data_IF_848330754845
#
_entry.id   IF_848330754845
#
_cell.length_a   1.000
_cell.length_b   1.000
_cell.length_c   1.000
_cell.angle_alpha   90.00
_cell.angle_beta   90.00
_cell.angle_gamma   90.00
#
_symmetry.space_group_name_H-M   'P 1'
#
loop_
_entity.id
_entity.type
_entity.pdbx_description
1 polymer ?
#
# COMPACT_ATOMS: atom_id res chain seq x y z
N UNK A 1 4.95 -5.18 -34.50
CA UNK A 1 3.60 -6.18 -34.66
C UNK A 1 4.71 -7.44 -34.77
N UNK A 2 3.85 -8.64 -34.85
CA UNK A 2 4.99 -9.94 -35.02
C UNK A 2 3.99 -10.70 -35.89
N UNK A 3 4.40 -10.00 -37.14
CA UNK A 3 3.61 -10.44 -38.78
C UNK A 3 3.45 -12.05 -38.76
N UNK A 4 2.51 -13.26 -38.95
CA UNK A 4 3.12 -14.37 -38.80
C UNK A 4 3.55 -14.24 -40.62
N UNK A 5 4.80 -15.55 -39.88
CA UNK A 5 5.52 -16.05 -41.08
C UNK A 5 4.67 -16.40 -42.40
N UNK A 6 4.99 -16.33 -43.63
CA UNK A 6 3.79 -17.22 -44.57
C UNK A 6 3.32 -18.63 -44.45
N UNK A 7 4.82 -19.16 -43.91
CA UNK A 7 4.17 -21.05 -43.26
C UNK A 7 3.05 -21.20 -42.18
N UNK A 8 2.84 -19.98 -41.31
CA UNK A 8 1.94 -19.84 -40.74
C UNK A 8 0.56 -19.74 -41.43
N UNK A 9 0.81 -18.58 -42.07
CA UNK A 9 -0.32 -18.55 -42.97
C UNK A 9 -1.26 -19.17 -43.59
N UNK A 10 -0.07 -20.00 -44.26
CA UNK A 10 -0.43 -21.03 -45.13
C UNK A 10 -1.17 -22.43 -44.03
N UNK A 11 -0.80 -22.55 -43.06
CA UNK A 11 -1.25 -23.77 -42.38
C UNK A 11 -2.95 -23.19 -41.80
N UNK A 12 -3.01 -22.15 -41.65
CA UNK A 12 -4.47 -21.69 -41.19
C UNK A 12 -5.46 -22.15 -41.84
N UNK A 13 -6.55 -22.52 -41.42
CA UNK A 13 -7.75 -23.07 -41.89
C UNK A 13 -8.70 -21.86 -42.63
N UNK A 14 -9.65 -22.62 -43.58
CA UNK A 14 -10.10 -20.90 -44.49
C UNK A 14 -11.21 -20.49 -43.68
N UNK A 15 -10.69 -19.04 -43.44
CA UNK A 15 -11.57 -18.19 -42.79
C UNK A 15 -13.09 -18.12 -42.49
N UNK A 16 -13.66 -18.14 -41.48
CA UNK A 16 -14.85 -18.61 -41.65
C UNK A 16 -15.75 -17.65 -40.84
N UNK A 17 -16.10 -16.35 -42.05
CA UNK A 17 -16.54 -15.06 -41.69
C UNK A 17 -18.72 -15.04 -41.01
N UNK A 18 -18.72 -16.29 -41.11
CA UNK A 18 -20.67 -16.37 -41.53
C UNK A 18 -21.03 -16.93 -39.82
N UNK A 19 -20.29 -17.55 -39.37
CA UNK A 19 -20.48 -18.46 -38.12
C UNK A 19 -18.97 -18.98 -37.60
N UNK A 20 -18.14 -18.37 -36.94
CA UNK A 20 -17.09 -18.32 -36.42
C UNK A 20 -17.05 -18.96 -35.09
N UNK A 21 -16.26 -19.97 -34.88
CA UNK A 21 -16.26 -20.55 -33.51
C UNK A 21 -15.61 -19.40 -32.39
N UNK A 22 -16.91 -19.52 -31.66
CA UNK A 22 -16.22 -18.79 -29.88
C UNK A 22 -15.80 -19.39 -28.97
N UNK A 23 -14.89 -18.65 -28.01
CA UNK A 23 -14.43 -19.39 -26.81
C UNK A 23 -15.77 -19.46 -25.93
N UNK A 24 -16.84 -18.96 -25.73
CA UNK A 24 -17.77 -18.35 -25.02
C UNK A 24 -18.05 -17.05 -23.90
N UNK A 25 -18.76 -17.77 -22.98
CA UNK A 25 -18.82 -16.19 -22.05
C UNK A 25 -18.09 -16.27 -20.80
N UNK A 26 -17.41 -17.07 -20.72
CA UNK A 26 -16.83 -17.26 -19.68
C UNK A 26 -15.56 -15.62 -19.01
N UNK A 27 -15.40 -15.60 -20.05
CA UNK A 27 -14.65 -13.83 -19.85
C UNK A 27 -15.62 -13.15 -19.10
N UNK A 28 -16.95 -13.05 -19.90
CA UNK A 28 -18.12 -11.67 -19.31
C UNK A 28 -18.04 -12.07 -17.87
N UNK A 29 -18.62 -13.90 -17.87
CA UNK A 29 -18.76 -14.25 -16.27
C UNK A 29 -18.09 -13.71 -15.19
N UNK A 30 -16.49 -13.81 -15.53
CA UNK A 30 -15.25 -13.70 -14.52
C UNK A 30 -15.28 -11.99 -14.19
N UNK A 31 -15.75 -11.36 -15.25
CA UNK A 31 -15.77 -9.61 -15.01
C UNK A 31 -16.80 -9.23 -14.22
N UNK A 32 -18.03 -9.77 -14.74
CA UNK A 32 -19.26 -9.25 -13.90
C UNK A 32 -19.33 -9.79 -12.60
N UNK A 33 -19.08 -11.06 -12.44
CA UNK A 33 -18.73 -11.56 -11.09
C UNK A 33 -17.66 -10.62 -10.15
N UNK A 34 -17.07 -10.75 -10.87
CA UNK A 34 -15.92 -10.33 -9.54
C UNK A 34 -15.46 -8.49 -9.51
N UNK A 35 -16.17 -7.66 -10.24
CA UNK A 35 -16.22 -6.30 -10.01
C UNK A 35 -17.46 -5.65 -9.25
N UNK A 36 -18.52 -6.27 -9.20
CA UNK A 36 -19.51 -5.92 -7.93
C UNK A 36 -18.33 -5.93 -6.50
N UNK A 37 -17.85 -6.99 -6.44
CA UNK A 37 -16.86 -7.46 -5.23
C UNK A 37 -16.32 -6.01 -5.17
N UNK A 38 -15.09 -5.74 -5.56
CA UNK A 38 -14.16 -4.71 -6.13
C UNK A 38 -14.87 -3.35 -5.61
N UNK A 39 -16.25 -3.33 -6.30
CA UNK A 39 -16.58 -1.78 -6.05
C UNK A 39 -17.91 -1.99 -4.87
N UNK A 40 -18.16 -2.94 -4.20
CA UNK A 40 -18.58 -3.31 -2.96
C UNK A 40 -17.57 -2.95 -1.98
N UNK A 41 -16.14 -3.20 -1.88
CA UNK A 41 -14.86 -3.16 -1.25
C UNK A 41 -14.74 -1.64 -1.24
N UNK A 42 -14.53 -1.04 -2.44
CA UNK A 42 -14.27 0.15 -2.28
C UNK A 42 -15.51 1.00 -1.46
N UNK A 43 -16.63 0.66 -1.44
CA UNK A 43 -17.46 1.44 -1.24
C UNK A 43 -17.55 1.70 0.06
N UNK A 44 -17.37 0.49 0.49
CA UNK A 44 -17.79 -0.25 1.97
C UNK A 44 -16.43 0.78 2.93
N UNK A 45 -15.10 0.78 2.17
CA UNK A 45 -13.86 1.57 2.60
C UNK A 45 -14.08 2.64 2.54
N UNK A 46 -14.65 3.82 1.74
CA UNK A 46 -15.21 4.56 1.61
C UNK A 46 -16.30 5.06 2.73
N UNK A 47 -17.07 4.45 3.21
CA UNK A 47 -18.14 4.32 3.95
C UNK A 47 -17.46 4.52 5.65
N UNK A 48 -16.43 3.47 5.51
CA UNK A 48 -15.72 3.76 7.33
C UNK A 48 -14.44 4.53 7.30
N UNK A 49 -14.11 5.38 5.77
CA UNK A 49 -12.83 6.34 6.55
C UNK A 49 -13.53 7.64 6.25
N UNK A 50 -14.72 8.08 5.46
CA UNK A 50 -15.39 9.66 5.37
C UNK A 50 -16.36 9.37 6.11
N UNK A 51 -17.35 8.53 6.40
CA UNK A 51 -18.32 8.25 6.88
C UNK A 51 -18.37 8.18 8.57
N UNK A 52 -17.97 6.91 8.86
CA UNK A 52 -17.76 6.51 10.30
C UNK A 52 -16.82 7.20 10.78
N UNK A 53 -15.08 6.53 10.45
CA UNK A 53 -13.80 7.29 11.42
C UNK A 53 -13.77 9.19 10.81
N UNK A 54 -14.06 9.45 9.66
CA UNK A 54 -14.30 11.17 9.64
C UNK A 54 -13.09 11.56 9.06
N UNK A 55 -12.11 10.54 8.77
CA UNK A 55 -10.11 10.62 8.54
C UNK A 55 -10.03 9.91 7.35
N UNK A 56 -10.31 10.49 5.73
CA UNK A 56 -9.86 10.17 4.48
C UNK A 56 -8.12 11.11 4.29
N UNK A 57 -7.39 10.15 3.44
CA UNK A 57 -5.99 10.39 2.85
C UNK A 57 -6.11 10.02 1.47
N UNK A 58 -4.64 10.27 1.26
CA UNK A 58 -4.82 10.10 0.06
C UNK A 58 -4.66 8.63 -0.59
N UNK A 59 -4.09 7.78 0.31
CA UNK A 59 -4.84 6.44 -0.21
C UNK A 59 -6.06 5.76 -0.63
N UNK A 60 -7.03 6.51 -0.22
CA UNK A 60 -8.61 6.38 -0.37
C UNK A 60 -9.17 7.17 -2.15
N UNK A 61 -8.25 8.03 -2.13
CA UNK A 61 -8.73 8.50 -3.23
C UNK A 61 -7.95 8.25 -4.21
N UNK A 62 -6.86 7.71 -4.42
CA UNK A 62 -5.99 6.52 -5.02
C UNK A 62 -6.53 5.33 -5.60
N UNK A 63 -7.51 4.56 -4.40
CA UNK A 63 -7.69 3.65 -4.71
C UNK A 63 -9.44 4.18 -5.92
N UNK A 64 -10.19 5.17 -5.13
CA UNK A 64 -11.41 5.42 -5.97
C UNK A 64 -10.61 5.13 -7.75
N UNK A 65 -9.89 6.52 -7.81
CA UNK A 65 -8.79 6.46 -9.50
C UNK A 65 -9.01 5.26 -9.92
N UNK A 66 -8.15 4.23 -8.87
CA UNK A 66 -7.71 3.15 -9.49
C UNK A 66 -9.30 2.15 -9.74
N UNK A 67 -10.22 2.05 -8.87
CA UNK A 67 -11.72 1.45 -9.45
C UNK A 67 -11.79 2.16 -10.77
N UNK A 68 -11.68 3.19 -10.65
CA UNK A 68 -12.26 3.88 -12.73
C UNK A 68 -11.87 3.33 -13.37
N UNK A 69 -10.63 3.39 -13.18
CA UNK A 69 -9.93 3.04 -14.42
C UNK A 69 -10.60 1.22 -14.40
N UNK A 70 -10.66 0.20 -13.50
CA UNK A 70 -10.42 -0.99 -13.54
C UNK A 70 -11.84 -1.17 -13.96
N UNK A 71 -13.03 -0.45 -13.59
CA UNK A 71 -14.58 -0.37 -14.67
C UNK A 71 -14.18 -0.21 -15.87
N UNK A 72 -13.40 0.94 -16.02
CA UNK A 72 -13.00 1.41 -17.72
C UNK A 72 -12.57 0.32 -18.73
N UNK A 73 -11.32 -0.49 -17.71
CA UNK A 73 -10.98 -1.88 -18.44
C UNK A 73 -11.89 -2.94 -18.61
N UNK A 74 -12.89 -3.55 -17.36
CA UNK A 74 -13.83 -4.40 -17.57
C UNK A 74 -14.90 -3.77 -18.98
N UNK A 75 -15.32 -2.41 -18.82
CA UNK A 75 -16.10 -1.84 -20.19
C UNK A 75 -15.47 -2.12 -21.60
N UNK A 76 -14.20 -1.71 -21.59
CA UNK A 76 -13.54 -2.13 -22.74
C UNK A 76 -13.24 -3.59 -23.25
N UNK A 77 -13.08 -4.48 -22.31
CA UNK A 77 -12.34 -6.29 -22.67
C UNK A 77 -14.07 -6.82 -23.18
N UNK A 78 -15.15 -6.39 -22.47
CA UNK A 78 -16.40 -6.96 -22.63
C UNK A 78 -16.96 -6.40 -23.92
N UNK A 79 -16.94 -4.85 -23.81
CA UNK A 79 -16.73 -4.48 -25.57
C UNK A 79 -16.04 -5.06 -26.74
N UNK A 80 -14.48 -5.50 -26.39
CA UNK A 80 -13.79 -6.25 -27.28
C UNK A 80 -14.34 -7.33 -27.88
N UNK A 81 -14.39 -8.48 -26.62
CA UNK A 81 -14.94 -9.48 -27.21
C UNK A 81 -16.30 -9.70 -27.65
N UNK A 82 -17.42 -8.66 -27.12
CA UNK A 82 -18.53 -9.01 -27.66
C UNK A 82 -19.21 -8.26 -29.43
N UNK A 83 -18.26 -7.24 -29.57
CA UNK A 83 -18.26 -6.45 -30.76
C UNK A 83 -17.20 -6.22 -31.63
N UNK A 84 -15.53 -6.91 -31.37
CA UNK A 84 -14.53 -6.42 -31.73
C UNK A 84 -13.98 -7.91 -32.47
N UNK A 85 -14.69 -9.01 -31.57
CA UNK A 85 -14.19 -10.39 -32.05
C UNK A 85 -13.12 -10.93 -31.49
N UNK A 86 -12.59 -10.23 -30.09
CA UNK A 86 -11.56 -11.14 -29.61
C UNK A 86 -12.14 -12.33 -28.56
N UNK A 87 -13.28 -12.94 -29.00
CA UNK A 87 -13.64 -14.39 -28.75
C UNK A 87 -13.13 -15.34 -29.65
N UNK A 88 -12.90 -14.81 -30.52
CA UNK A 88 -12.40 -15.68 -32.04
C UNK A 88 -11.47 -15.78 -32.23
N UNK A 89 -10.96 -16.57 -33.32
CA UNK A 89 -9.42 -16.98 -34.19
C UNK A 89 -9.20 -15.88 -35.04
N UNK A 90 -7.73 -15.30 -35.23
CA UNK A 90 -7.42 -14.42 -35.68
C UNK A 90 -7.41 -14.57 -37.23
N UNK A 91 -7.51 -15.77 -37.81
CA UNK A 91 -8.13 -16.32 -39.12
C UNK A 91 -10.24 -16.08 -39.43
N UNK A 92 -10.64 -16.06 -38.50
CA UNK A 92 -12.19 -15.57 -38.73
C UNK A 92 -12.46 -13.98 -38.68
N UNK A 93 -10.91 -13.23 -38.21
CA UNK A 93 -11.16 -11.68 -37.95
C UNK A 93 -11.43 -11.04 -39.29
N UNK A 94 -12.49 -10.43 -39.66
CA UNK A 94 -11.92 -9.34 -40.83
C UNK A 94 -11.08 -8.39 -40.41
N UNK A 95 -10.60 -7.84 -41.49
CA UNK A 95 -9.82 -6.29 -41.19
C UNK A 95 -10.21 -5.35 -40.34
N UNK A 96 -11.34 -4.82 -40.66
CA UNK A 96 -12.17 -4.02 -39.98
C UNK A 96 -11.95 -4.42 -38.69
N UNK A 97 -12.76 -5.42 -38.06
CA UNK A 97 -12.63 -5.76 -36.67
C UNK A 97 -10.74 -6.00 -36.28
N UNK A 98 -10.20 -6.44 -36.72
CA UNK A 98 -8.79 -6.79 -36.49
C UNK A 98 -8.29 -5.07 -35.91
N UNK A 99 -8.37 -4.26 -36.85
CA UNK A 99 -7.88 -2.77 -36.47
C UNK A 99 -8.75 -2.19 -35.64
N UNK A 100 -10.36 -2.11 -35.17
CA UNK A 100 -10.74 -2.00 -33.91
C UNK A 100 -10.72 -2.30 -32.40
N UNK A 101 -10.28 -3.77 -32.74
CA UNK A 101 -9.97 -4.62 -31.85
C UNK A 101 -8.27 -4.39 -31.60
N UNK A 102 -7.08 -3.92 -32.34
CA UNK A 102 -6.22 -3.35 -31.50
C UNK A 102 -6.22 -2.09 -31.38
N UNK A 103 -7.29 -1.30 -31.75
CA UNK A 103 -7.57 0.27 -31.15
C UNK A 103 -8.17 -0.24 -29.37
N UNK A 104 -8.86 -0.89 -29.26
CA UNK A 104 -9.69 -1.46 -28.26
C UNK A 104 -8.50 -2.38 -26.95
N UNK A 105 -7.48 -2.93 -27.48
CA UNK A 105 -6.31 -3.38 -26.93
C UNK A 105 -5.51 -2.61 -26.67
N UNK A 106 -5.37 -1.55 -27.11
CA UNK A 106 -4.77 -0.52 -26.50
C UNK A 106 -4.89 0.30 -25.45
N UNK A 107 -6.22 0.56 -25.33
CA UNK A 107 -7.03 1.42 -24.33
C UNK A 107 -7.15 0.64 -23.16
N UNK A 108 -7.24 -0.85 -23.78
CA UNK A 108 -7.58 -2.08 -22.38
C UNK A 108 -6.10 -2.04 -21.57
N UNK A 109 -4.92 -2.31 -22.72
CA UNK A 109 -3.61 -1.89 -21.75
C UNK A 109 -3.76 -0.67 -21.12
N UNK A 110 -3.93 0.25 -21.28
CA UNK A 110 -4.08 1.97 -20.96
C UNK A 110 -4.82 1.83 -19.84
N UNK A 111 -5.65 1.38 -19.69
CA UNK A 111 -6.05 1.46 -18.66
C UNK A 111 -5.91 0.23 -17.32
N UNK A 112 -5.69 -0.56 -17.94
CA UNK A 112 -4.95 -1.79 -16.73
C UNK A 112 -3.33 -1.15 -16.14
N UNK A 113 -2.85 -0.56 -17.27
CA UNK A 113 -1.52 -0.04 -16.33
C UNK A 113 -2.01 1.24 -15.31
N UNK A 114 -2.88 1.77 -15.83
CA UNK A 114 -3.37 3.14 -14.89
C UNK A 114 -3.94 2.11 -13.42
N UNK A 115 -5.14 1.41 -13.84
CA UNK A 115 -5.72 0.88 -12.50
C UNK A 115 -5.07 0.18 -11.79
N UNK A 116 -3.56 -1.00 -12.13
CA UNK A 116 -2.77 -1.46 -11.53
C UNK A 116 -2.08 -0.49 -10.55
N UNK A 117 -1.33 0.52 -11.11
CA UNK A 117 -0.62 1.57 -10.84
C UNK A 117 -1.18 1.99 -9.11
N UNK A 118 -2.51 2.27 -9.77
CA UNK A 118 -3.08 3.28 -8.88
C UNK A 118 -3.34 2.55 -7.38
N UNK A 119 -3.57 1.39 -7.87
CA UNK A 119 -3.73 -0.04 -6.50
C UNK A 119 -2.60 -0.16 -5.78
N UNK A 120 -1.72 -0.51 -6.02
CA UNK A 120 0.23 -0.56 -6.01
C UNK A 120 0.24 1.03 -5.07
N UNK A 121 0.29 1.87 -6.01
CA UNK A 121 0.50 3.71 -5.09
C UNK A 121 -0.38 3.46 -4.15
N UNK A 122 -1.70 3.16 -4.16
CA UNK A 122 -2.81 3.61 -2.73
C UNK A 122 -2.50 2.50 -1.17
N UNK A 123 -1.73 1.22 -2.08
CA UNK A 123 -1.33 0.07 -0.75
C UNK A 123 0.06 0.50 -0.33
N UNK A 124 0.87 1.47 -1.06
CA UNK A 124 2.26 1.74 -0.62
C UNK A 124 1.92 3.29 0.45
N UNK A 125 0.69 4.11 0.13
CA UNK A 125 0.59 4.79 0.56
C UNK A 125 -0.25 5.09 2.32
N UNK A 126 -0.80 3.51 1.77
CA UNK A 126 -1.19 3.19 3.24
C UNK A 126 -0.43 2.90 4.23
N UNK A 127 0.72 2.02 3.93
CA UNK A 127 1.88 1.56 4.34
C UNK A 127 2.50 2.73 4.78
N UNK A 128 3.14 3.55 3.91
CA UNK A 128 3.70 4.95 4.78
C UNK A 128 2.75 5.96 5.98
N UNK A 129 1.39 5.57 6.40
CA UNK A 129 0.39 5.98 7.59
C UNK A 129 0.69 4.90 8.36
N UNK A 130 1.58 3.66 8.54
CA UNK A 130 1.30 2.97 9.40
C UNK A 130 3.01 2.56 9.84
N UNK A 131 4.09 3.40 9.00
CA UNK A 131 5.51 3.03 9.26
C UNK A 131 6.03 4.54 9.79
N UNK A 132 6.40 4.15 11.20
CA UNK A 132 7.13 5.23 11.72
C UNK A 132 8.40 5.82 11.24
N UNK A 133 8.18 7.22 11.49
CA UNK A 133 9.07 7.89 10.44
C UNK A 133 10.39 7.61 10.33
N UNK A 134 11.19 7.46 11.33
CA UNK A 134 12.71 6.81 11.11
C UNK A 134 12.80 5.45 11.39
N UNK A 135 11.82 4.46 10.70
CA UNK A 135 11.98 2.92 10.76
C UNK A 135 12.43 2.52 9.13
N UNK A 136 13.03 1.35 8.87
CA UNK A 136 14.45 1.00 7.79
C UNK A 136 12.73 0.67 7.39
N UNK A 137 11.60 -0.01 7.79
CA UNK A 137 10.32 -0.02 7.14
C UNK A 137 10.01 1.06 6.27
N UNK A 138 10.00 2.37 6.57
CA UNK A 138 9.49 3.22 5.53
C UNK A 138 10.40 3.55 4.76
N UNK A 139 11.53 3.16 4.54
CA UNK A 139 12.59 3.46 3.74
C UNK A 139 12.62 2.39 3.01
N UNK A 140 12.18 1.15 3.05
CA UNK A 140 11.93 0.41 2.20
C UNK A 140 10.66 0.69 1.05
N UNK A 141 9.37 1.17 2.05
CA UNK A 141 8.29 1.28 1.93
C UNK A 141 8.40 2.33 0.50
N UNK A 142 9.65 3.57 0.64
CA UNK A 142 9.95 4.46 -0.21
C UNK A 142 10.46 3.63 -1.64
N UNK A 143 11.80 3.54 -1.54
CA UNK A 143 12.08 1.93 -2.41
C UNK A 143 11.24 1.59 -2.94
N UNK A 144 10.02 0.84 -2.73
CA UNK A 144 9.09 0.18 -3.79
C UNK A 144 8.49 1.41 -4.31
N UNK A 145 7.72 2.39 -3.51
CA UNK A 145 7.02 3.06 -4.17
C UNK A 145 8.01 3.34 -5.48
N UNK A 146 9.46 3.95 -5.46
CA UNK A 146 9.82 4.67 -6.20
C UNK A 146 9.80 4.23 -7.59
N UNK A 147 10.14 2.71 -7.37
CA UNK A 147 10.38 1.42 -8.41
C UNK A 147 8.58 1.22 -8.71
N UNK A 148 8.18 1.43 -8.13
CA UNK A 148 6.48 1.47 -8.88
C UNK A 148 5.87 2.49 -9.70
N UNK A 149 6.33 3.75 -9.38
CA UNK A 149 6.15 4.73 -9.83
C UNK A 149 7.62 4.89 -11.15
N UNK A 150 8.43 4.81 -10.68
CA UNK A 150 9.11 4.62 -12.48
C UNK A 150 8.71 3.48 -13.37
N UNK A 151 7.82 2.50 -12.95
CA UNK A 151 7.71 1.50 -13.72
C UNK A 151 6.21 1.92 -14.87
N UNK A 152 5.73 2.54 -13.84
CA UNK A 152 4.33 2.87 -14.33
C UNK A 152 4.72 4.27 -15.32
N UNK A 153 5.33 5.04 -15.10
CA UNK A 153 5.63 6.04 -15.95
C UNK A 153 6.26 5.87 -17.16
N UNK A 154 7.72 4.83 -17.23
CA UNK A 154 8.19 4.32 -17.97
C UNK A 154 6.78 3.45 -19.21
N UNK A 155 6.87 2.80 -18.58
CA UNK A 155 5.40 1.83 -19.52
C UNK A 155 4.40 2.49 -19.86
N UNK A 156 4.03 3.53 -19.52
CA UNK A 156 2.94 4.44 -19.58
C UNK A 156 3.48 5.34 -21.26
N UNK A 157 4.77 5.67 -21.15
CA UNK A 157 5.13 6.32 -22.38
C UNK A 157 5.25 5.55 -23.26
N UNK A 158 6.11 4.31 -22.57
CA UNK A 158 6.46 3.27 -24.11
C UNK A 158 5.00 2.51 -24.91
N UNK A 159 4.08 2.77 -24.01
CA UNK A 159 2.78 2.01 -24.42
C UNK A 159 2.33 3.10 -26.05
N UNK A 160 2.44 4.71 -25.31
CA UNK A 160 1.85 5.81 -26.22
C UNK A 160 3.13 5.73 -27.39
N UNK A 161 4.41 5.67 -26.90
CA UNK A 161 5.22 5.83 -28.03
C UNK A 161 6.26 4.85 -29.02
N UNK A 162 5.40 3.66 -28.65
CA UNK A 162 5.49 2.45 -29.65
C UNK A 162 5.54 2.48 -31.01
N UNK A 163 4.57 3.28 -31.46
CA UNK A 163 4.99 3.55 -33.16
C UNK A 163 4.32 5.35 -33.00
N UNK A 164 5.14 5.60 -34.47
CA UNK A 164 5.20 7.07 -34.88
C UNK A 164 4.93 7.00 -36.25
N UNK A 165 4.29 7.37 -36.98
CA UNK A 165 2.95 7.64 -35.68
C UNK A 165 1.61 6.78 -35.65
N UNK A 166 1.57 6.96 -34.33
CA UNK A 166 0.59 6.08 -33.13
C UNK A 166 -0.66 5.09 -34.04
N UNK A 167 -0.90 5.52 -34.95
CA UNK A 167 -1.57 4.88 -36.31
C UNK A 167 -1.12 4.06 -36.49
N UNK A 168 -0.03 3.65 -37.10
CA UNK A 168 0.98 2.38 -37.52
C UNK A 168 0.63 1.52 -36.24
N UNK A 169 0.21 1.50 -35.22
CA UNK A 169 0.04 0.67 -34.47
C UNK A 169 -1.53 -0.26 -34.68
N UNK A 170 -2.03 -0.19 -35.09
CA UNK A 170 -3.63 -0.41 -36.01
C UNK A 170 -4.19 -0.30 -37.27
N UNK A 171 -3.04 0.01 -38.28
CA UNK A 171 -3.25 0.35 -39.52
C UNK A 171 -2.14 -1.31 -40.02
N UNK A 172 -2.47 -1.65 -40.99
CA UNK A 172 -2.17 -2.92 -41.30
C UNK A 172 -1.27 -2.60 -42.87
N UNK A 173 -1.33 -1.48 -42.95
CA UNK A 173 -0.80 -1.08 -44.65
C UNK A 173 0.55 -0.55 -44.37
N UNK A 174 0.29 0.22 -42.59
CA UNK A 174 1.88 0.68 -42.38
C UNK A 174 2.94 -0.01 -42.44
N UNK A 175 4.04 0.85 -42.43
CA UNK A 175 5.68 0.25 -42.72
C UNK A 175 6.37 -0.24 -41.67
N UNK A 176 6.20 -1.12 -41.56
CA UNK A 176 7.01 -1.79 -39.93
C UNK A 176 8.63 -1.22 -39.55
N UNK A 177 8.52 -0.70 -39.67
CA UNK A 177 9.86 0.70 -39.34
C UNK A 177 9.24 1.67 -38.49
N UNK A 178 7.54 1.56 -38.63
CA UNK A 178 7.42 2.69 -37.52
C UNK A 178 7.02 2.44 -36.20
N UNK A 179 7.33 1.16 -35.59
CA UNK A 179 7.01 0.54 -34.81
C UNK A 179 8.28 -0.48 -34.17
N UNK A 180 8.20 -0.26 -32.62
CA UNK A 180 8.80 -0.74 -32.29
C UNK A 180 8.47 -2.38 -32.18
N UNK A 181 9.60 -3.33 -31.87
CA UNK A 181 8.71 -4.79 -31.70
C UNK A 181 8.05 -4.80 -30.45
N UNK A 182 6.80 -5.53 -30.68
CA UNK A 182 5.46 -5.14 -29.04
C UNK A 182 5.82 -6.15 -27.96
N UNK A 183 6.56 -7.44 -28.45
CA UNK A 183 7.32 -8.89 -27.60
C UNK A 183 7.58 -7.71 -26.55
N UNK A 184 9.46 -7.62 -26.81
CA UNK A 184 9.98 -7.74 -25.31
C UNK A 184 9.57 -6.14 -24.49
N UNK A 185 8.59 -5.32 -24.54
CA UNK A 185 8.06 -4.20 -23.76
C UNK A 185 7.23 -4.62 -23.24
N UNK A 186 6.15 -5.59 -23.38
CA UNK A 186 4.66 -6.10 -23.02
C UNK A 186 5.83 -7.59 -22.18
N UNK A 187 6.69 -7.98 -22.24
CA UNK A 187 7.41 -8.90 -21.90
C UNK A 187 7.77 -8.23 -20.11
N UNK A 188 8.44 -6.89 -20.87
CA UNK A 188 9.11 -6.44 -19.60
C UNK A 188 8.10 -6.09 -18.55
N UNK A 189 7.27 -5.42 -19.25
CA UNK A 189 6.21 -5.13 -18.26
C UNK A 189 5.24 -5.65 -17.78
N UNK A 190 5.45 -7.31 -18.02
CA UNK A 190 4.60 -8.42 -17.21
C UNK A 190 5.19 -9.18 -16.39
N UNK A 191 6.75 -8.98 -16.55
CA UNK A 191 7.63 -9.44 -15.58
C UNK A 191 7.98 -8.35 -14.07
N UNK A 192 7.95 -7.14 -14.51
CA UNK A 192 8.07 -5.95 -13.71
C UNK A 192 7.08 -5.70 -12.57
N UNK A 193 5.82 -5.75 -13.17
CA UNK A 193 4.26 -6.00 -12.62
C UNK A 193 4.32 -7.20 -11.39
N UNK A 194 4.71 -8.15 -11.88
CA UNK A 194 4.68 -9.19 -10.95
C UNK A 194 6.25 -8.94 -10.21
N UNK A 195 6.81 -8.63 -10.24
CA UNK A 195 7.62 -8.24 -9.39
C UNK A 195 7.82 -7.22 -8.25
N UNK A 196 6.81 -6.73 -8.96
CA UNK A 196 6.36 -5.22 -7.82
C UNK A 196 5.23 -6.00 -7.04
N UNK A 197 4.04 -6.23 -7.40
CA UNK A 197 3.25 -7.38 -6.84
C UNK A 197 4.20 -8.03 -5.71
N UNK A 198 4.79 -8.90 -5.78
CA UNK A 198 5.93 -10.02 -5.12
C UNK A 198 6.45 -9.04 -4.18
N UNK A 199 6.57 -7.66 -4.09
CA UNK A 199 7.60 -6.98 -3.34
C UNK A 199 6.27 -6.06 -2.42
N UNK A 200 5.55 -5.92 -2.87
CA UNK A 200 4.60 -5.14 -1.82
C UNK A 200 3.71 -6.46 -1.02
N UNK A 201 3.85 -7.22 -1.71
CA UNK A 201 3.20 -8.66 -0.78
C UNK A 201 4.03 -9.22 0.37
N UNK A 202 5.48 -9.32 0.20
CA UNK A 202 6.37 -9.65 0.80
C UNK A 202 6.07 -8.20 2.43
N UNK A 203 6.59 -7.22 1.60
CA UNK A 203 6.66 -5.70 2.82
C UNK A 203 5.76 -5.66 4.25
N UNK A 204 4.76 -6.50 4.54
CA UNK A 204 3.81 -6.48 5.51
C UNK A 204 4.82 -7.88 6.26
N UNK A 205 5.16 -8.90 5.80
CA UNK A 205 5.11 -10.26 6.00
C UNK A 205 6.65 -9.60 6.97
N UNK A 206 7.73 -9.03 6.16
CA UNK A 206 8.65 -8.56 7.13
C UNK A 206 9.05 -8.24 8.11
N UNK A 207 7.57 -6.82 8.46
CA UNK A 207 7.57 -5.94 9.49
C UNK A 207 6.77 -7.07 11.04
N UNK A 208 5.88 -7.88 10.39
CA UNK A 208 5.17 -8.91 10.81
C UNK A 208 5.86 -9.40 11.89
N UNK A 209 7.18 -10.56 11.19
CA UNK A 209 7.96 -11.54 12.28
C UNK A 209 8.60 -10.83 13.18
N UNK A 210 8.49 -9.42 13.28
CA UNK A 210 9.53 -8.78 14.14
C UNK A 210 8.55 -8.20 15.50
N UNK A 211 7.25 -8.52 15.39
CA UNK A 211 6.03 -8.10 16.15
C UNK A 211 5.16 -8.74 16.64
N UNK A 212 5.15 -8.94 18.22
CA UNK A 212 4.32 -10.01 18.96
C UNK A 212 2.90 -9.36 18.76
N UNK A 213 2.04 -9.98 17.73
CA UNK A 213 0.70 -8.92 17.88
C UNK A 213 -0.87 -10.22 18.57
N UNK A 214 -1.45 -9.24 19.13
CA UNK A 214 -2.76 -10.03 19.39
C UNK A 214 -3.15 -11.26 17.91
N UNK A 215 -4.17 -12.21 19.12
CA UNK A 215 -4.69 -13.11 17.72
C UNK A 215 -5.47 -12.18 16.68
N UNK A 216 -6.85 -11.46 17.54
CA UNK A 216 -7.64 -10.84 16.93
C UNK A 216 -6.92 -10.60 15.42
N UNK A 217 -5.28 -9.88 15.40
CA UNK A 217 -4.97 -8.83 14.67
C UNK A 217 -4.09 -9.52 13.67
N UNK A 218 -3.61 -10.89 14.03
CA UNK A 218 -2.86 -11.89 13.25
C UNK A 218 -4.03 -12.70 12.30
N UNK A 219 -5.41 -13.01 12.52
CA UNK A 219 -6.44 -13.22 11.43
C UNK A 219 -6.37 -12.41 10.05
N UNK A 220 -6.45 -10.79 10.50
CA UNK A 220 -6.84 -10.36 9.30
C UNK A 220 -5.81 -9.85 8.74
N UNK A 221 -4.31 -10.35 9.01
CA UNK A 221 -3.15 -10.51 8.66
C UNK A 221 -3.41 -11.48 7.84
N UNK A 222 -3.48 -13.11 8.43
CA UNK A 222 -3.53 -13.74 7.36
C UNK A 222 -4.00 -13.62 6.03
N UNK A 223 -5.24 -13.05 6.57
CA UNK A 223 -6.72 -12.82 5.21
C UNK A 223 -5.87 -12.08 3.98
N UNK A 224 -4.92 -10.71 4.46
CA UNK A 224 -4.15 -9.89 3.65
C UNK A 224 -2.69 -10.75 2.82
N UNK A 225 -2.55 -11.85 3.53
CA UNK A 225 -1.69 -12.82 2.81
C UNK A 225 -2.14 -13.48 2.02
N UNK A 226 -3.46 -14.20 2.59
CA UNK A 226 -4.06 -15.01 1.49
C UNK A 226 -4.16 -14.51 -0.04
N UNK A 227 -4.64 -13.32 0.23
CA UNK A 227 -5.42 -12.25 -1.00
C UNK A 227 -4.28 -11.63 -1.80
N UNK A 228 -3.26 -11.56 -0.39
CA UNK A 228 -2.18 -10.93 -1.80
C UNK A 228 -1.31 -11.56 -2.50
N UNK A 229 -1.54 -13.50 -2.19
CA UNK A 229 -0.75 -14.16 -2.74
C UNK A 229 -1.32 -14.78 -4.10
N UNK A 230 -2.75 -14.52 -4.06
CA UNK A 230 -3.59 -15.24 -5.24
C UNK A 230 -3.20 -13.60 -6.14
N UNK A 231 -3.20 -12.58 -6.04
CA UNK A 231 -2.97 -11.34 -6.99
C UNK A 231 -1.10 -11.91 -7.75
N UNK A 232 -0.62 -12.41 -6.89
CA UNK A 232 1.04 -12.88 -6.93
C UNK A 232 0.60 -13.79 -8.15
N UNK A 233 0.04 -14.86 -8.14
CA UNK A 233 -0.15 -15.85 -8.66
C UNK A 233 -0.91 -15.53 -10.44
N UNK A 234 -1.95 -14.61 -10.06
CA UNK A 234 -3.04 -13.93 -11.04
C UNK A 234 -1.55 -13.74 -12.03
N UNK A 235 -0.81 -12.31 -11.78
CA UNK A 235 0.22 -11.75 -11.98
C UNK A 235 0.65 -12.83 -12.78
N UNK A 236 1.32 -13.45 -12.45
CA UNK A 236 2.39 -14.78 -12.66
C UNK A 236 1.30 -15.84 -14.05
N UNK A 237 0.69 -16.04 -13.76
CA UNK A 237 -0.72 -16.68 -14.84
C UNK A 237 -0.54 -15.75 -15.97
N UNK A 238 -0.88 -14.57 -15.54
CA UNK A 238 -0.85 -13.50 -17.05
C UNK A 238 0.06 -13.57 -17.75
N UNK A 239 1.59 -13.09 -17.27
CA UNK A 239 2.80 -13.38 -17.72
C UNK A 239 2.98 -14.51 -18.57
N UNK A 240 2.96 -15.78 -17.90
CA UNK A 240 2.49 -16.79 -18.81
C UNK A 240 1.80 -16.70 -20.35
N UNK A 241 0.90 -16.26 -19.70
CA UNK A 241 0.23 -16.38 -21.49
C UNK A 241 -0.07 -14.99 -21.89
N UNK A 242 0.94 -14.05 -22.10
CA UNK A 242 1.52 -12.86 -22.26
C UNK A 242 2.83 -13.39 -23.36
N UNK A 243 3.79 -14.38 -22.65
CA UNK A 243 4.95 -14.51 -23.22
C UNK A 243 4.16 -16.07 -24.30
N UNK A 244 3.38 -16.99 -23.73
CA UNK A 244 2.76 -17.49 -24.82
C UNK A 244 1.75 -17.09 -26.12
N UNK A 245 1.66 -16.07 -25.86
CA UNK A 245 0.34 -15.25 -27.27
C UNK A 245 1.67 -14.60 -27.95
N UNK A 246 2.59 -14.38 -27.10
CA UNK A 246 4.35 -13.18 -27.85
C UNK A 246 4.98 -14.52 -28.85
N UNK A 247 5.30 -15.29 -28.58
CA UNK A 247 6.34 -16.14 -28.74
C UNK A 247 5.97 -17.73 -29.28
N UNK A 248 4.73 -18.24 -28.75
CA UNK A 248 4.72 -19.88 -29.08
C UNK A 248 3.48 -19.21 -30.10
N UNK A 249 2.67 -18.86 -29.88
CA UNK A 249 1.24 -19.05 -31.64
C UNK A 249 1.47 -17.67 -31.57
N UNK A 250 0.49 -17.37 -32.82
CA UNK A 250 -0.10 -16.68 -33.41
C UNK A 250 -1.30 -16.10 -33.69
N UNK A 251 -2.25 -16.62 -32.64
CA UNK A 251 -3.45 -16.69 -32.65
C UNK A 251 -3.70 -15.72 -31.76
N UNK A 252 -3.47 -14.73 -31.26
CA UNK A 252 -3.30 -13.39 -30.27
C UNK A 252 -4.83 -13.29 -29.45
N UNK A 253 -5.93 -13.30 -30.60
CA UNK A 253 -7.55 -12.90 -29.68
C UNK A 253 -7.67 -14.20 -29.44
N UNK A 254 -7.55 -15.42 -29.59
CA UNK A 254 -8.05 -16.67 -29.05
C UNK A 254 -7.31 -16.89 -27.51
N UNK A 255 -6.14 -16.84 -27.77
CA UNK A 255 -5.01 -17.26 -26.67
C UNK A 255 -5.22 -15.81 -25.39
N UNK A 256 -4.98 -14.70 -26.07
CA UNK A 256 -5.25 -13.51 -25.25
C UNK A 256 -6.88 -13.40 -24.82
N UNK A 257 -7.75 -14.06 -24.54
CA UNK A 257 -8.81 -14.13 -23.79
C UNK A 257 -8.59 -14.41 -22.28
N UNK A 258 -7.08 -15.65 -22.14
CA UNK A 258 -6.40 -15.79 -21.05
C UNK A 258 -5.96 -14.58 -20.20
N UNK A 259 -5.51 -13.67 -21.11
CA UNK A 259 -4.56 -12.93 -20.48
C UNK A 259 -5.63 -11.47 -19.79
N UNK A 260 -6.80 -11.45 -21.03
CA UNK A 260 -7.64 -10.48 -19.87
C UNK A 260 -8.33 -11.16 -18.94
N UNK A 261 -8.76 -12.00 -18.63
CA UNK A 261 -9.29 -12.87 -17.26
C UNK A 261 -8.12 -12.51 -16.16
N UNK A 262 -7.00 -13.12 -16.38
CA UNK A 262 -5.91 -12.87 -15.84
C UNK A 262 -5.73 -11.74 -14.71
N UNK A 263 -5.93 -10.58 -15.91
CA UNK A 263 -5.72 -9.09 -16.26
C UNK A 263 -6.92 -8.70 -15.20
N UNK A 264 -8.53 -9.39 -15.13
CA UNK A 264 -9.13 -8.77 -14.32
C UNK A 264 -9.21 -9.43 -12.98
N UNK A 265 -8.83 -10.59 -12.83
CA UNK A 265 -8.91 -11.02 -11.30
C UNK A 265 -7.56 -10.21 -10.60
N UNK A 266 -6.22 -9.94 -11.36
CA UNK A 266 -5.33 -9.91 -10.90
C UNK A 266 -5.58 -7.64 -10.35
N UNK A 267 -6.40 -6.94 -11.50
CA UNK A 267 -6.67 -5.64 -11.01
C UNK A 267 -7.60 -6.08 -9.70
N UNK A 268 -9.11 -6.32 -9.71
CA UNK A 268 -9.85 -6.02 -8.86
C UNK A 268 -9.90 -7.18 -7.61
N UNK A 269 -8.98 -7.85 -7.87
CA UNK A 269 -8.77 -8.63 -6.42
C UNK A 269 -7.66 -7.87 -5.78
N UNK A 270 -6.57 -7.08 -6.44
CA UNK A 270 -5.79 -6.08 -5.93
C UNK A 270 -6.64 -4.99 -5.30
N UNK A 271 -7.54 -4.31 -6.04
CA UNK A 271 -8.58 -3.48 -5.47
C UNK A 271 -8.99 -3.75 -3.69
N UNK A 272 -9.68 -4.97 -3.82
CA UNK A 272 -10.21 -5.82 -2.35
C UNK A 272 -9.05 -5.92 -1.57
N UNK A 273 -7.97 -6.22 -1.93
CA UNK A 273 -6.92 -6.26 -1.06
C UNK A 273 -6.53 -5.02 -0.34
N UNK A 274 -6.51 -4.41 -1.13
CA UNK A 274 -5.88 -2.51 -0.78
C UNK A 274 -7.01 -2.01 0.39
N UNK A 275 -8.83 -2.82 0.02
CA UNK A 275 -9.20 -2.04 1.34
C UNK A 275 -9.58 -2.64 2.15
N UNK A 276 -8.96 -3.91 2.35
CA UNK A 276 -8.70 -4.59 3.79
C UNK A 276 -8.34 -3.95 5.09
N UNK A 277 -7.06 -3.23 5.02
CA UNK A 277 -6.60 -2.10 6.04
C UNK A 277 -7.38 -1.36 6.59
N UNK A 278 -8.34 -1.18 5.63
CA UNK A 278 -9.60 0.19 6.16
C UNK A 278 -10.62 -0.33 6.24
N UNK A 279 -11.29 -1.86 6.21
CA UNK A 279 -12.09 -2.57 6.87
C UNK A 279 -12.07 -3.37 8.07
N UNK A 280 -10.41 -3.15 9.03
CA UNK A 280 -10.29 -3.32 9.88
C UNK A 280 -11.40 -3.12 11.38
N UNK A 281 -11.40 -2.00 11.30
CA UNK A 281 -12.56 -1.05 12.41
C UNK A 281 -14.28 -2.38 12.22
N UNK A 282 -14.73 -2.42 11.06
CA UNK A 282 -16.05 -3.53 11.04
C UNK A 282 -15.89 -4.32 11.94
N UNK A 283 -14.64 -4.91 11.36
CA UNK A 283 -14.63 -6.37 12.01
C UNK A 283 -14.01 -6.82 13.33
N UNK A 284 -13.63 -5.62 13.98
CA UNK A 284 -13.78 -5.34 15.45
C UNK A 284 -14.32 -4.51 15.86
N UNK A 285 -15.93 -4.03 15.94
CA UNK A 285 -15.78 -2.96 16.93
C UNK A 285 -16.11 -2.89 17.73
N UNK A 286 -15.85 -4.06 19.23
CA UNK A 286 -15.98 -3.59 20.33
C UNK A 286 -14.65 -2.53 20.87
N UNK A 287 -13.77 -2.37 19.99
CA UNK A 287 -12.42 -1.53 20.41
C UNK A 287 -12.82 -0.48 19.59
N UNK A 288 -13.78 -0.11 18.22
CA UNK A 288 -14.01 1.34 17.96
C UNK A 288 -14.66 2.00 18.61
N UNK A 289 -15.13 1.55 19.33
CA UNK A 289 -16.26 2.79 20.79
C UNK A 289 -15.46 2.68 22.15
N UNK A 290 -13.70 1.91 21.73
CA UNK A 290 -13.35 2.46 23.41
C UNK A 290 -12.54 3.72 22.97
N UNK A 291 -11.94 3.76 21.76
CA UNK A 291 -11.33 5.12 21.24
C UNK A 291 -11.97 6.34 21.66
N UNK A 292 -13.49 6.28 21.30
CA UNK A 292 -14.25 7.32 21.74
C UNK A 292 -15.02 7.66 22.71
N UNK A 293 -14.88 7.12 23.71
CA UNK A 293 -15.47 6.85 25.34
C UNK A 293 -14.34 7.21 25.95
N UNK A 294 -13.16 7.66 25.96
CA UNK A 294 -12.08 8.24 27.22
C UNK A 294 -12.13 9.34 27.09
N UNK A 295 -13.46 10.66 26.78
CA UNK A 295 -13.01 12.06 26.95
C UNK A 295 -14.56 12.13 28.03
N UNK A 296 -13.63 12.61 28.80
CA UNK A 296 -15.23 13.24 30.21
C UNK A 296 -15.31 12.63 31.29
N UNK A 297 -14.49 12.41 32.10
CA UNK A 297 -14.63 12.05 33.51
C UNK A 297 -14.92 13.74 33.99
N UNK A 298 -16.00 13.86 34.87
CA UNK A 298 -16.14 15.48 35.49
C UNK A 298 -15.90 14.67 37.00
N UNK A 299 -14.41 15.64 37.68
CA UNK A 299 -13.89 15.55 38.84
C UNK A 299 -15.10 16.34 39.78
N UNK A 300 -15.91 15.15 40.22
CA UNK A 300 -16.90 15.97 41.14
C UNK A 300 -16.15 16.47 42.74
N UNK A 301 -17.04 17.84 42.81
CA UNK A 301 -16.69 18.48 43.79
C UNK A 301 -17.28 18.52 44.66
N UNK A 302 -17.32 17.83 45.95
CA UNK A 302 -17.98 17.81 46.63
C UNK A 302 -17.51 18.98 47.77
N UNK A 303 -19.03 19.85 47.83
CA UNK A 303 -18.98 21.23 48.43
C UNK A 303 -20.65 20.47 49.91
N UNK A 304 -19.35 19.98 50.80
CA UNK A 304 -21.00 19.64 52.17
C UNK A 304 -19.56 21.09 53.13
N UNK A 305 -20.52 21.72 53.92
CA UNK A 305 -19.76 22.92 54.59
C UNK A 305 -19.31 22.66 55.58
N UNK A 306 -18.90 23.16 56.27
CA UNK A 306 -18.90 24.02 57.82
C UNK A 306 -18.84 23.32 59.07
N UNK A 307 -17.91 23.86 59.56
CA UNK A 307 -17.74 23.68 61.54
C UNK A 307 -16.68 24.49 61.86
N UNK A 308 -16.30 25.41 62.07
CA UNK A 308 -15.74 26.24 62.94
C UNK A 308 -14.59 25.84 64.02
N UNK A 309 -13.02 25.99 63.92
CA UNK A 309 -13.04 25.92 65.80
C UNK A 309 -11.62 27.10 65.66
N UNK A 310 -11.48 27.92 66.51
CA UNK A 310 -10.58 29.31 66.21
C UNK A 310 -9.46 28.56 66.75
N UNK A 311 -7.60 28.59 66.93
CA UNK A 311 -6.80 28.72 67.52
C UNK A 311 -6.02 29.44 67.01
N UNK A 312 -5.39 30.68 67.84
CA UNK A 312 -4.40 31.61 67.50
C UNK A 312 -2.81 31.39 67.71
N UNK A 313 -2.12 32.20 66.70
CA UNK A 313 -0.20 31.78 66.96
C UNK A 313 -0.27 32.24 68.12
N UNK A 314 1.23 31.24 68.31
CA UNK A 314 1.97 31.74 69.68
C UNK A 314 3.78 31.61 69.12
N UNK A 315 4.42 32.42 69.48
CA UNK A 315 5.74 32.78 69.23
C UNK A 315 5.81 32.92 70.62
N UNK A 316 7.29 32.50 70.99
CA UNK A 316 8.00 33.34 71.84
C UNK A 316 9.16 33.47 71.28
N UNK A 317 9.68 34.50 71.40
CA UNK A 317 11.32 34.88 71.01
C UNK A 317 12.11 34.68 72.60
N UNK A 318 13.29 34.69 72.08
CA UNK A 318 14.82 35.13 73.16
C UNK A 318 14.82 34.91 74.60
N UNK A 319 15.71 34.30 75.49
CA UNK A 319 16.03 34.50 76.55
C UNK A 319 17.72 34.51 76.42
N UNK A 320 18.21 35.26 76.67
CA UNK A 320 20.14 35.43 76.75
C UNK A 320 20.64 35.77 78.25
N UNK A 321 21.22 35.12 78.60
CA UNK A 321 22.54 35.59 79.53
C UNK A 321 24.13 34.81 79.40
N UNK A 322 24.45 35.34 78.78
CA UNK A 322 26.00 35.86 79.55
C UNK A 322 26.76 35.06 80.54
N UNK A 323 27.68 34.55 79.99
CA UNK A 323 28.98 35.08 80.04
C UNK A 323 29.58 34.97 81.78
N UNK A 324 30.54 33.72 81.84
CA UNK A 324 31.65 33.99 83.09
C UNK A 324 33.04 33.30 82.19
N UNK A 325 33.77 34.02 81.61
CA UNK A 325 35.42 34.21 81.87
C UNK A 325 36.23 32.54 82.33
N UNK A 326 36.95 32.05 81.54
CA UNK A 326 38.47 32.16 81.33
C UNK A 326 39.46 31.33 81.98
N UNK A 327 40.21 31.25 81.21
CA UNK A 327 41.85 30.56 81.77
C UNK A 327 41.54 29.08 82.02
N UNK A 328 42.27 28.02 81.59
CA UNK A 328 43.96 28.01 81.40
C UNK A 328 44.77 27.05 80.79
N UNK A 329 45.82 27.02 80.03
CA UNK A 329 46.93 25.89 79.47
C UNK A 329 46.61 24.92 79.20
N UNK A 330 47.32 24.53 77.84
CA UNK A 330 48.78 24.32 77.71
C UNK A 330 49.23 23.80 76.07
N UNK A 331 50.08 24.42 75.88
CA UNK A 331 51.51 23.91 75.42
C UNK A 331 51.56 22.83 74.77
N UNK A 332 51.97 22.37 73.32
CA UNK A 332 53.30 22.51 72.77
C UNK A 332 53.52 21.88 71.75
N UNK A 333 53.79 22.17 70.40
CA UNK A 333 54.76 21.60 69.81
C UNK A 333 54.37 21.49 68.31
N UNK A 334 55.33 22.44 67.30
CA UNK A 334 55.93 22.35 66.24
C UNK A 334 55.34 21.21 64.89
N UNK A 335 55.97 22.22 63.61
CA UNK A 335 55.88 21.25 62.59
C UNK A 335 55.41 22.02 60.82
N UNK A 336 55.88 22.82 60.37
CA UNK A 336 56.09 23.69 59.22
C UNK A 336 55.78 22.81 58.09
N UNK A 337 55.20 23.95 57.45
CA UNK A 337 55.19 24.24 55.65
C UNK A 337 54.08 24.63 55.08
N UNK A 338 54.25 25.47 54.37
CA UNK A 338 53.11 26.21 53.47
C UNK A 338 53.69 25.49 52.41
N UNK A 339 52.65 24.95 51.29
CA UNK A 339 52.07 24.87 50.20
C UNK A 339 50.92 25.15 49.67
N UNK A 340 50.61 26.27 48.84
CA UNK A 340 49.11 26.85 48.13
C UNK A 340 48.94 26.50 46.94
N UNK A 341 47.56 25.94 46.37
CA UNK A 341 47.12 25.57 45.65
C UNK A 341 45.95 24.92 45.43
N UNK A 342 45.15 26.18 44.90
CA UNK A 342 43.96 26.20 43.86
C UNK A 342 42.52 25.14 44.23
N UNK A 343 41.16 25.67 44.65
CA UNK A 343 39.67 25.36 45.12
C UNK A 343 39.19 24.31 43.87
N UNK A 344 39.06 22.60 44.89
CA UNK A 344 38.60 22.16 43.89
C UNK A 344 36.77 22.21 43.76
N UNK A 345 36.29 22.19 42.88
CA UNK A 345 34.68 21.96 42.52
C UNK A 345 34.29 20.80 42.76
N UNK A 346 32.41 20.54 43.18
CA UNK A 346 32.08 19.55 43.57
C UNK A 346 31.51 18.56 42.58
N UNK A 347 31.47 17.69 42.42
CA UNK A 347 30.99 16.33 41.69
C UNK A 347 29.87 16.94 41.49
N UNK A 348 29.22 16.61 39.70
CA UNK A 348 28.25 16.60 39.07
C UNK A 348 27.22 15.59 39.33
N UNK A 349 25.72 15.32 39.86
CA UNK A 349 24.74 14.18 40.18
C UNK A 349 25.03 13.11 38.47
N UNK A 350 25.41 12.16 38.42
CA UNK A 350 24.90 11.19 37.53
C UNK A 350 23.40 11.43 36.94
N UNK A 351 23.49 11.69 35.31
CA UNK A 351 21.84 11.73 34.77
C UNK A 351 21.45 10.21 34.62
N UNK A 352 20.52 9.30 35.25
CA UNK A 352 19.78 8.54 34.00
C UNK A 352 19.44 7.65 33.10
N UNK A 353 19.39 6.68 34.26
CA UNK A 353 19.18 5.29 33.71
C UNK A 353 17.35 5.10 33.27
N UNK A 354 16.61 6.32 34.14
CA UNK A 354 15.49 5.71 34.12
C UNK A 354 14.56 6.67 32.73
N UNK A 355 15.64 7.68 32.56
CA UNK A 355 14.91 8.60 31.51
C UNK A 355 14.29 7.46 30.23
N UNK A 356 15.19 6.77 29.82
CA UNK A 356 16.24 5.88 28.73
C UNK A 356 14.44 4.58 28.72
N UNK A 357 13.89 4.31 30.14
CA UNK A 357 12.67 3.09 30.45
C UNK A 357 11.47 4.00 29.69
N UNK A 358 11.65 5.36 30.29
CA UNK A 358 10.34 6.07 30.20
C UNK A 358 9.95 6.34 28.78
N UNK A 359 11.03 6.80 28.36
CA UNK A 359 10.81 7.35 26.55
C UNK A 359 10.22 6.14 25.48
N UNK A 360 11.40 4.43 26.52
CA UNK A 360 10.66 3.73 25.46
C UNK A 360 9.31 2.94 25.85
N UNK A 361 9.22 3.60 27.47
CA UNK A 361 7.12 2.81 27.81
C UNK A 361 6.50 4.07 26.90
N UNK A 362 6.71 5.16 26.55
CA UNK A 362 6.06 5.80 26.44
C UNK A 362 6.04 6.16 24.31
N UNK A 363 7.13 5.38 23.81
CA UNK A 363 7.16 4.72 22.44
C UNK A 363 5.95 3.66 22.28
N UNK A 364 5.93 3.04 23.59
CA UNK A 364 4.67 1.94 23.08
C UNK A 364 4.04 2.58 23.46
N UNK A 365 3.02 2.94 24.34
CA UNK A 365 2.26 4.28 24.51
C UNK A 365 2.04 4.88 23.61
N UNK A 366 2.60 5.24 22.62
CA UNK A 366 2.29 6.03 21.38
C UNK A 366 1.99 4.56 19.89
N UNK A 367 2.77 4.01 20.23
CA UNK A 367 2.51 2.68 19.09
C UNK A 367 0.91 2.13 19.53
N UNK A 368 0.31 2.14 20.89
CA UNK A 368 -0.91 1.56 21.03
C UNK A 368 -2.07 2.69 20.42
N UNK A 369 -1.84 4.30 20.65
CA UNK A 369 -2.28 5.27 20.33
C UNK A 369 -2.58 5.40 18.87
N UNK A 370 -1.30 4.88 18.19
CA UNK A 370 -1.61 4.65 16.43
C UNK A 370 -2.20 3.83 15.80
N UNK A 371 -2.78 2.63 17.11
CA UNK A 371 -3.41 1.08 16.67
C UNK A 371 -4.65 1.29 16.99
N UNK A 372 -5.30 2.34 17.40
CA UNK A 372 -6.48 2.69 17.66
C UNK A 372 -7.45 3.69 17.04
#
# INVERSE_FOLDING_TARGET
>A
MRFPPASVLLSWPKPNYVDPVTRGPGLIIVELCILPFALLAVGLRLWVRIGWLRKSWWDDWLMVIAMFFSCGTTAIVIMATQLYGWNIHVWDLTIHQMETGRKASMAAQTLFVLASSFVKLSILVSYFRIAPEKSTFRKVVWVVFSIVMASFLVFLIMLWTQCIPISSYWTFTADHRDCIPEGPPLVAQTIINVATDFMIYVLPMLTLYKLSLPPAQRIGLMVLFGVGGVIVVAGSFRAYWVHYVLYETYDATWYGFQIWIWTAIETNVGVICGCIPALKPLLFPARARAGTSRGSKPYGSGHSGRSARKTTPKIPQAEHELETRALTSKETKDGSINVRGMPISPPRPMSDGTAKSSMFEQDIEQQKTYMY
#
